data_IF_174458136893
#
_entry.id   IF_174458136893
#
_cell.length_a   1.000
_cell.length_b   1.000
_cell.length_c   1.000
_cell.angle_alpha   90.00
_cell.angle_beta   90.00
_cell.angle_gamma   90.00
#
_symmetry.space_group_name_H-M   'P 1'
#
loop_
_entity.id
_entity.type
_entity.pdbx_description
1 polymer ?
#
# COMPACT_ATOMS: atom_id res chain seq x y z
N UNK A 1 -39.18 5.36 35.13
CA UNK A 1 -38.26 3.71 35.16
C UNK A 1 -39.01 2.35 33.93
N UNK A 2 -40.07 2.26 33.85
CA UNK A 2 -40.47 1.63 32.95
C UNK A 2 -39.61 1.83 30.86
N UNK A 3 -39.50 2.82 30.86
CA UNK A 3 -39.12 3.39 29.34
C UNK A 3 -37.91 3.50 29.41
N UNK A 4 -36.89 3.43 30.86
CA UNK A 4 -35.57 3.54 30.33
C UNK A 4 -34.78 1.74 30.34
N UNK A 5 -35.80 0.86 30.88
CA UNK A 5 -35.54 -0.56 30.48
C UNK A 5 -35.91 -0.93 29.37
N UNK A 6 -36.86 -0.24 28.69
CA UNK A 6 -37.09 -0.91 27.34
C UNK A 6 -35.99 -0.13 26.13
N UNK A 7 -35.71 1.20 26.37
CA UNK A 7 -34.51 2.20 25.82
C UNK A 7 -33.65 1.04 25.83
N UNK A 8 -32.58 0.51 27.28
CA UNK A 8 -31.72 -0.24 27.65
C UNK A 8 -31.70 -1.90 26.33
N UNK A 9 -33.09 -2.11 26.57
CA UNK A 9 -33.09 -3.40 26.34
C UNK A 9 -32.97 -3.73 24.77
N UNK A 10 -33.79 -2.24 24.29
CA UNK A 10 -33.47 -1.89 22.65
C UNK A 10 -31.91 -1.87 21.84
N UNK A 11 -31.54 -0.90 23.13
CA UNK A 11 -29.79 -0.87 22.68
C UNK A 11 -29.11 -2.04 22.56
N UNK A 12 -29.22 -3.01 23.90
CA UNK A 12 -28.38 -4.25 24.14
C UNK A 12 -28.78 -5.14 22.77
N UNK A 13 -30.50 -4.92 21.84
CA UNK A 13 -30.53 -6.00 21.15
C UNK A 13 -29.93 -5.31 19.90
N UNK A 14 -29.49 -3.86 19.32
CA UNK A 14 -28.86 -3.50 18.42
C UNK A 14 -27.34 -3.79 18.64
N UNK A 15 -26.77 -3.44 19.81
CA UNK A 15 -25.83 -4.17 19.85
C UNK A 15 -25.07 -5.59 19.47
N UNK A 16 -26.40 -6.54 20.07
CA UNK A 16 -25.78 -8.01 19.96
C UNK A 16 -25.99 -8.19 17.97
N UNK A 17 -27.05 -7.19 17.32
CA UNK A 17 -26.89 -7.48 15.98
C UNK A 17 -25.88 -7.03 15.09
N UNK A 18 -25.59 -6.22 15.59
CA UNK A 18 -23.83 -5.40 15.29
C UNK A 18 -22.60 -6.62 15.28
N UNK A 19 -22.59 -6.98 16.41
CA UNK A 19 -21.54 -7.89 16.81
C UNK A 19 -21.95 -9.27 15.85
N UNK A 20 -23.20 -9.57 16.02
CA UNK A 20 -23.28 -10.80 15.39
C UNK A 20 -23.66 -10.69 13.75
N UNK A 21 -23.60 -9.10 13.04
CA UNK A 21 -23.16 -9.06 11.54
C UNK A 21 -21.70 -8.88 11.77
N UNK A 22 -21.01 -8.37 12.07
CA UNK A 22 -19.20 -8.48 12.16
C UNK A 22 -18.98 -9.52 12.26
N UNK A 23 -19.69 -10.63 13.14
CA UNK A 23 -18.82 -11.69 13.30
C UNK A 23 -19.19 -12.76 11.89
N UNK A 24 -20.68 -12.58 11.06
CA UNK A 24 -20.95 -13.39 10.17
C UNK A 24 -20.37 -12.60 8.45
N UNK A 25 -19.52 -11.35 8.60
CA UNK A 25 -18.89 -10.68 7.44
C UNK A 25 -17.48 -10.99 7.80
N UNK A 26 -17.26 -11.54 8.57
CA UNK A 26 -15.63 -12.25 8.91
C UNK A 26 -14.68 -11.38 9.38
N UNK A 27 -15.32 -9.47 9.27
CA UNK A 27 -14.78 -9.03 10.01
C UNK A 27 -13.94 -9.22 11.17
N UNK A 28 -14.02 -9.69 12.26
CA UNK A 28 -13.48 -10.33 13.23
C UNK A 28 -11.97 -11.13 12.85
N UNK A 29 -11.93 -11.97 11.72
CA UNK A 29 -10.93 -12.42 11.09
C UNK A 29 -9.68 -11.88 10.59
N UNK A 30 -10.18 -10.72 10.29
CA UNK A 30 -9.47 -9.62 9.54
C UNK A 30 -8.53 -8.71 10.64
N UNK A 31 -9.84 -8.45 11.94
CA UNK A 31 -9.22 -8.07 13.07
C UNK A 31 -7.92 -8.68 13.93
N UNK A 32 -8.23 -10.25 13.79
CA UNK A 32 -7.52 -11.05 14.29
C UNK A 32 -6.20 -11.12 13.69
N UNK A 33 -6.23 -10.87 12.39
CA UNK A 33 -4.91 -11.04 11.69
C UNK A 33 -4.17 -9.31 11.83
N UNK A 34 -4.93 -8.47 12.15
CA UNK A 34 -4.49 -7.49 12.63
C UNK A 34 -3.88 -7.33 14.05
N UNK A 35 -4.35 -8.17 14.78
CA UNK A 35 -3.99 -8.05 16.14
C UNK A 35 -2.55 -9.38 16.57
N UNK A 36 -2.77 -10.14 15.96
CA UNK A 36 -1.83 -11.53 16.39
C UNK A 36 -0.52 -10.96 15.62
N UNK A 37 -0.17 -9.88 14.43
CA UNK A 37 1.00 -10.03 13.72
C UNK A 37 1.81 -9.60 14.03
N UNK A 38 3.06 -9.32 13.88
CA UNK A 38 4.52 -8.34 13.71
C UNK A 38 3.70 -6.74 13.18
N UNK A 39 4.30 -6.02 13.54
CA UNK A 39 4.50 -4.68 12.69
C UNK A 39 4.32 -4.44 11.15
N UNK A 40 5.46 -5.59 10.76
CA UNK A 40 5.74 -5.54 9.49
C UNK A 40 4.46 -6.37 8.69
N UNK A 41 4.16 -7.71 9.24
CA UNK A 41 3.05 -8.49 8.14
C UNK A 41 1.68 -7.25 8.04
N UNK A 42 1.38 -6.40 9.08
CA UNK A 42 0.59 -5.42 9.41
C UNK A 42 0.93 -4.57 8.48
N UNK A 43 1.81 -4.41 8.07
CA UNK A 43 1.93 -3.14 7.07
C UNK A 43 1.91 -3.99 5.69
N UNK A 44 1.97 -5.12 5.23
CA UNK A 44 2.56 -5.79 4.21
C UNK A 44 0.56 -6.27 3.81
N UNK A 45 -0.07 -6.36 5.34
CA UNK A 45 -1.41 -6.67 4.89
C UNK A 45 -2.43 -5.47 4.22
N UNK A 46 -1.86 -4.43 5.15
CA UNK A 46 -2.91 -3.68 4.97
C UNK A 46 -2.48 -2.57 3.29
N UNK A 47 -1.00 -2.80 2.61
CA UNK A 47 -0.93 -1.86 1.61
C UNK A 47 -1.04 -3.06 0.52
N UNK A 48 -1.23 -4.57 0.71
CA UNK A 48 -1.01 -5.11 -0.35
C UNK A 48 0.36 -5.64 -0.51
N UNK A 49 0.40 -7.35 0.07
CA UNK A 49 1.94 -7.91 0.08
C UNK A 49 2.63 -7.92 -0.95
N UNK A 50 2.01 -7.74 -2.31
CA UNK A 50 3.21 -7.46 -3.77
C UNK A 50 3.47 -6.00 -3.85
N UNK A 51 2.25 -4.77 -3.67
CA UNK A 51 2.85 -3.69 -3.40
C UNK A 51 4.26 -3.20 -2.17
N UNK A 52 4.00 -3.93 -0.74
CA UNK A 52 5.11 -3.88 -0.06
C UNK A 52 6.50 -3.60 -0.47
N UNK A 53 6.27 -5.66 -0.97
CA UNK A 53 7.59 -5.83 -1.46
C UNK A 53 8.05 -5.23 -2.14
N UNK A 54 7.48 -4.37 -3.49
CA UNK A 54 8.14 -3.56 -4.20
C UNK A 54 8.33 -2.14 -3.67
N UNK A 55 7.67 -1.56 -2.67
CA UNK A 55 8.45 -1.06 -1.87
C UNK A 55 9.41 -0.54 -1.18
N UNK A 56 9.57 -1.86 -0.68
CA UNK A 56 10.76 -2.14 0.56
C UNK A 56 11.74 -2.53 -0.93
N UNK A 57 11.68 -3.04 -1.76
CA UNK A 57 12.54 -2.92 -2.95
C UNK A 57 13.10 -1.81 -3.57
N UNK A 58 12.35 -0.60 -4.14
CA UNK A 58 12.22 0.45 -4.18
C UNK A 58 13.74 1.43 -3.16
N UNK A 59 12.93 1.32 -2.11
CA UNK A 59 13.76 1.61 -0.66
C UNK A 59 15.65 0.99 -0.55
N UNK A 60 15.50 -0.35 -0.95
CA UNK A 60 17.24 -0.53 -0.92
C UNK A 60 17.63 -0.23 -1.69
N UNK A 61 17.11 0.08 -3.32
CA UNK A 61 17.70 0.31 -4.87
C UNK A 61 17.84 1.81 -4.83
N UNK A 62 17.10 2.52 -4.13
CA UNK A 62 17.23 4.03 -4.23
C UNK A 62 18.45 4.73 -3.59
N UNK A 63 19.32 5.48 -4.56
CA UNK A 63 20.27 6.51 -3.28
C UNK A 63 18.97 7.34 -2.64
N UNK A 64 19.77 7.67 -1.77
CA UNK A 64 18.91 8.69 -0.75
C UNK A 64 19.02 9.87 -1.07
N UNK A 65 17.19 10.41 -0.88
CA UNK A 65 16.97 11.31 -1.33
C UNK A 65 17.11 12.07 -2.94
N UNK A 66 16.75 10.40 -3.31
CA UNK A 66 16.90 10.61 -5.33
C UNK A 66 15.19 11.34 -5.06
N UNK A 67 14.77 11.86 -6.47
CA UNK A 67 13.86 12.05 -7.25
C UNK A 67 12.79 10.82 -7.77
N UNK A 68 11.97 10.55 -7.86
CA UNK A 68 11.38 9.05 -8.50
C UNK A 68 9.94 9.68 -9.06
N UNK A 69 9.57 9.29 -10.34
CA UNK A 69 8.18 9.18 -10.97
C UNK A 69 7.83 7.21 -10.80
N UNK A 70 6.52 7.32 -10.31
CA UNK A 70 5.58 6.29 -10.77
C UNK A 70 5.47 5.78 -11.83
N UNK A 71 5.27 5.22 -12.58
CA UNK A 71 4.76 4.54 -13.81
C UNK A 71 4.27 2.91 -13.57
N UNK A 72 2.63 2.61 -14.14
CA UNK A 72 2.16 1.79 -13.59
C UNK A 72 0.43 2.00 -13.08
N UNK A 73 -0.25 1.06 -12.94
CA UNK A 73 -1.45 1.14 -12.33
C UNK A 73 -1.50 1.05 -10.70
N UNK A 74 -1.85 2.02 -10.22
CA UNK A 74 -2.26 1.87 -8.37
C UNK A 74 -3.61 2.52 -8.57
N UNK A 75 -3.94 1.94 -7.14
CA UNK A 75 -5.32 2.70 -6.90
C UNK A 75 -4.89 4.12 -5.94
N UNK A 76 -5.96 5.32 -6.18
CA UNK A 76 -5.34 6.48 -5.74
C UNK A 76 -5.19 6.54 -4.26
N UNK A 77 -5.48 5.40 -3.49
CA UNK A 77 -5.51 5.34 -1.88
C UNK A 77 -3.33 4.93 -1.83
N UNK A 78 -3.24 3.65 -3.08
CA UNK A 78 -2.42 3.05 -2.96
C UNK A 78 -1.17 4.51 -3.36
N UNK A 79 -1.12 4.96 -4.32
CA UNK A 79 -0.49 6.25 -4.68
C UNK A 79 0.17 7.24 -3.26
N UNK A 80 -1.24 7.48 -2.70
CA UNK A 80 -0.62 8.21 -1.25
C UNK A 80 0.15 7.71 -0.62
N UNK A 81 -0.12 6.50 -0.45
CA UNK A 81 0.87 5.55 0.73
C UNK A 81 2.08 5.50 0.31
N UNK A 82 2.54 5.07 -1.40
CA UNK A 82 3.66 5.19 -1.57
C UNK A 82 4.61 6.33 -1.29
N UNK A 83 4.10 7.09 -1.77
CA UNK A 83 4.51 8.96 -1.26
C UNK A 83 5.05 8.79 0.53
N UNK A 84 4.03 8.26 1.25
CA UNK A 84 4.42 8.19 2.86
C UNK A 84 5.85 7.29 2.73
N UNK A 85 5.90 6.29 2.28
CA UNK A 85 7.02 4.85 2.24
C UNK A 85 8.24 5.20 1.54
N UNK A 86 7.92 6.10 0.69
CA UNK A 86 9.44 6.14 0.25
C UNK A 86 9.72 7.44 0.45
N UNK A 87 9.74 8.50 1.62
CA UNK A 87 10.32 9.20 2.25
C UNK A 87 11.84 9.05 2.67
N UNK A 88 12.60 9.50 2.35
CA UNK A 88 12.81 10.95 2.40
C UNK A 88 13.08 11.35 0.42
N UNK A 89 12.24 9.86 -0.47
CA UNK A 89 12.64 9.95 -1.94
C UNK A 89 11.60 11.42 -2.17
N UNK A 90 11.17 11.84 -3.34
CA UNK A 90 10.75 13.28 -4.04
C UNK A 90 10.37 12.85 -5.22
N UNK A 91 8.66 13.24 -5.40
CA UNK A 91 8.24 12.78 -6.34
C UNK A 91 8.16 14.19 -7.34
N UNK A 92 8.18 13.75 -8.48
CA UNK A 92 8.77 14.73 -9.46
C UNK A 92 8.05 14.32 -10.89
N UNK A 93 7.97 15.23 -11.54
CA UNK A 93 7.86 15.45 -12.75
C UNK A 93 9.08 15.35 -13.85
N UNK A 94 10.39 15.60 -13.30
CA UNK A 94 11.52 15.46 -13.85
C UNK A 94 12.44 14.67 -13.15
N UNK A 95 11.90 13.17 -12.60
CA UNK A 95 12.95 12.31 -12.06
C UNK A 95 14.02 11.52 -12.55
N UNK A 96 15.06 11.39 -11.17
CA UNK A 96 15.94 10.79 -11.80
C UNK A 96 15.46 9.21 -11.55
N UNK A 97 14.23 8.74 -11.37
CA UNK A 97 14.41 7.00 -11.28
C UNK A 97 13.14 7.21 -11.90
N UNK A 98 12.81 5.99 -12.40
CA UNK A 98 11.26 5.66 -12.87
C UNK A 98 10.74 4.37 -11.93
N UNK A 99 9.84 4.29 -11.14
CA UNK A 99 9.51 3.27 -10.72
C UNK A 99 8.03 2.34 -11.62
N UNK A 100 8.59 1.69 -11.96
CA UNK A 100 7.51 0.69 -12.57
C UNK A 100 6.80 -0.52 -12.04
N UNK A 101 5.34 -0.17 -11.59
CA UNK A 101 4.82 -1.51 -11.20
C UNK A 101 3.42 -1.64 -11.76
N UNK A 102 3.47 -2.97 -12.04
CA UNK A 102 2.55 -3.19 -13.14
C UNK A 102 2.76 -2.73 -14.66
N UNK A 103 3.51 -2.38 -14.62
CA UNK A 103 3.77 -1.67 -16.04
C UNK A 103 3.95 -2.59 -17.58
N UNK A 104 4.21 -2.33 -18.37
CA UNK A 104 4.71 -3.16 -19.68
C UNK A 104 6.13 -3.08 -19.78
N UNK A 105 6.24 -4.32 -20.25
CA UNK A 105 7.96 -4.09 -20.20
C UNK A 105 8.32 -3.44 -20.96
N UNK A 106 7.73 -2.60 -21.66
CA UNK A 106 8.80 -1.89 -23.26
C UNK A 106 8.65 -0.49 -22.82
N UNK A 107 8.64 -0.02 -21.37
CA UNK A 107 8.92 1.59 -21.36
C UNK A 107 9.94 1.71 -21.43
N UNK A 108 10.96 1.05 -21.79
CA UNK A 108 12.53 1.58 -21.85
C UNK A 108 12.31 2.83 -22.57
N UNK A 109 12.46 4.11 -21.98
CA UNK A 109 12.16 5.62 -22.77
C UNK A 109 13.98 5.37 -23.19
N UNK A 110 14.38 6.67 -24.03
CA UNK A 110 15.77 6.58 -24.73
C UNK A 110 16.62 7.06 -23.69
N UNK A 111 15.98 7.80 -23.04
CA UNK A 111 16.53 8.63 -21.21
C UNK A 111 16.99 8.07 -20.87
N UNK A 112 16.51 6.11 -20.38
CA UNK A 112 16.55 5.57 -18.98
C UNK A 112 16.78 4.56 -19.35
N UNK A 113 17.46 3.96 -18.21
CA UNK A 113 17.84 2.36 -18.65
C UNK A 113 17.66 1.80 -17.30
N UNK A 114 17.09 0.14 -17.15
CA UNK A 114 17.17 -0.99 -16.10
C UNK A 114 18.29 -0.98 -15.13
N UNK A 115 18.04 -0.09 -13.93
CA UNK A 115 18.89 0.01 -13.06
C UNK A 115 19.01 -1.46 -12.17
N UNK A 116 17.65 -1.21 -11.58
CA UNK A 116 17.08 -3.29 -11.24
C UNK A 116 15.63 -3.61 -11.57
N UNK A 117 15.89 -4.38 -11.32
CA UNK A 117 14.84 -5.51 -12.03
C UNK A 117 13.85 -6.13 -10.10
N UNK A 118 12.87 -6.36 -10.39
CA UNK A 118 12.49 -6.92 -8.92
C UNK A 118 11.55 -8.52 -9.56
N UNK A 119 10.06 -8.07 -10.67
CA UNK A 119 9.41 -8.90 -10.95
C UNK A 119 9.42 -8.73 -12.33
N UNK A 120 8.18 -9.79 -13.18
CA UNK A 120 7.59 -9.15 -14.30
C UNK A 120 7.26 -7.96 -14.30
N UNK A 121 7.51 -6.75 -14.96
CA UNK A 121 6.58 -5.61 -15.04
C UNK A 121 6.75 -4.50 -13.90
N UNK A 122 7.43 -5.26 -12.96
CA UNK A 122 8.21 -4.34 -11.56
C UNK A 122 9.84 -4.25 -11.52
N UNK A 123 9.90 -3.36 -12.09
CA UNK A 123 11.30 -2.46 -11.98
C UNK A 123 11.87 -1.26 -11.79
N UNK A 124 12.93 -0.72 -11.52
CA UNK A 124 13.47 0.73 -11.22
C UNK A 124 14.43 0.79 -12.87
N UNK A 125 13.53 1.91 -13.06
CA UNK A 125 14.58 2.87 -14.75
C UNK A 125 15.65 4.00 -13.84
N UNK A 126 16.53 4.12 -13.88
CA UNK A 126 17.70 5.23 -13.86
C UNK A 126 17.76 6.34 -15.14
N UNK A 127 17.36 7.46 -14.77
CA UNK A 127 18.22 8.12 -16.33
C UNK A 127 19.14 8.16 -16.69
N UNK A 128 19.61 8.31 -17.86
CA UNK A 128 20.51 8.21 -17.94
C UNK A 128 21.31 9.73 -18.14
N UNK A 129 22.88 9.97 -17.54
CA UNK A 129 23.14 11.10 -17.47
C UNK A 129 23.31 11.34 -19.03
N UNK A 130 22.76 13.01 -19.71
CA UNK A 130 23.35 13.58 -20.51
C UNK A 130 25.07 14.03 -20.39
#
# INVERSE_FOLDING_TARGET
MKLAKTTLIIWVFFWILFVVRGLYKGEFREYRALLQRDAETKRAYIVGEDLYEFLNFCLMNLPRESSYQLRGELKSIDERRLVYYLYPHKKSDNPEYLLCYNADRDIVRKSFYKSAVFKTGQFILRRRAD
#
